data_IF_149793275476
#
_entry.id   IF_149793275476
#
_cell.length_a   1.000
_cell.length_b   1.000
_cell.length_c   1.000
_cell.angle_alpha   90.00
_cell.angle_beta   90.00
_cell.angle_gamma   90.00
#
_symmetry.space_group_name_H-M   'P 1'
#
loop_
_entity.id
_entity.type
_entity.pdbx_description
1 polymer ?
#
# COMPACT_ATOMS: atom_id res chain seq x y z
N UNK A 1 -20.19 11.16 5.14
CA UNK A 1 -19.74 11.03 4.01
C UNK A 1 -20.08 10.18 3.30
N UNK A 2 -20.58 10.54 1.86
CA UNK A 2 -21.17 9.49 1.16
C UNK A 2 -20.23 8.08 0.60
N UNK A 3 -20.57 7.11 0.87
CA UNK A 3 -20.34 5.81 0.44
C UNK A 3 -20.97 4.68 -0.83
N UNK A 4 -19.77 4.51 -1.77
CA UNK A 4 -20.57 3.62 -2.61
C UNK A 4 -21.24 2.49 -2.53
N UNK A 5 -22.21 1.95 -2.97
CA UNK A 5 -22.49 0.37 -2.56
C UNK A 5 -21.83 -0.46 -3.07
N UNK A 6 -20.52 -0.42 -3.95
CA UNK A 6 -19.45 -1.45 -4.12
C UNK A 6 -18.08 -0.57 -3.64
N UNK A 7 -18.15 0.01 -2.55
CA UNK A 7 -16.92 0.65 -2.52
C UNK A 7 -15.86 -0.03 -1.52
N UNK A 8 -15.87 -1.48 -1.37
CA UNK A 8 -15.02 -2.70 -1.02
C UNK A 8 -14.22 -2.84 -2.49
N UNK A 9 -14.79 -3.27 -3.44
CA UNK A 9 -14.48 -3.55 -4.39
C UNK A 9 -13.79 -2.49 -5.04
N UNK A 10 -14.06 -1.28 -5.06
CA UNK A 10 -13.19 -0.13 -5.69
C UNK A 10 -11.82 0.05 -4.49
N UNK A 11 -12.21 -0.28 -3.28
CA UNK A 11 -10.90 0.08 -2.37
C UNK A 11 -10.24 -1.25 -2.87
N UNK A 12 -10.52 -2.49 -3.29
CA UNK A 12 -9.39 -3.56 -3.76
C UNK A 12 -9.02 -3.23 -5.87
N UNK A 13 -9.45 -2.74 -5.89
CA UNK A 13 -8.95 -1.78 -7.07
C UNK A 13 -8.15 -0.96 -7.20
N UNK A 14 -8.46 0.28 -6.33
CA UNK A 14 -7.29 1.27 -5.73
C UNK A 14 -6.16 0.34 -4.82
N UNK A 15 -6.03 -0.66 -4.25
CA UNK A 15 -5.06 -1.35 -3.63
C UNK A 15 -4.08 -1.43 -4.81
N UNK A 16 -4.65 -2.27 -5.83
CA UNK A 16 -3.76 -2.53 -6.46
C UNK A 16 -2.99 -1.36 -7.39
N UNK A 17 -2.83 0.06 -7.49
CA UNK A 17 -1.53 0.52 -7.25
C UNK A 17 -0.99 1.43 -5.96
N UNK A 18 0.02 1.59 -7.16
CA UNK A 18 1.16 2.64 -5.72
C UNK A 18 0.38 3.29 -5.28
N UNK A 19 -0.06 4.12 -4.55
CA UNK A 19 -0.36 5.30 -3.46
C UNK A 19 0.65 5.70 -3.71
N UNK A 20 1.87 5.60 -3.10
CA UNK A 20 3.43 6.42 -2.76
C UNK A 20 4.39 6.13 -3.65
N UNK A 21 3.71 6.52 -5.38
CA UNK A 21 5.04 6.35 -5.93
C UNK A 21 5.35 8.01 -6.39
N UNK A 22 6.20 8.16 -5.99
CA UNK A 22 6.51 9.36 -6.37
C UNK A 22 6.83 9.98 -7.64
N UNK A 23 7.41 8.91 -8.19
CA UNK A 23 7.20 9.19 -10.11
C UNK A 23 6.28 9.56 -10.70
N UNK A 24 4.66 9.11 -9.78
CA UNK A 24 3.33 9.95 -10.18
C UNK A 24 3.25 11.18 -10.72
N UNK A 25 3.77 12.13 -9.44
CA UNK A 25 3.75 13.48 -9.65
C UNK A 25 4.44 13.78 -11.15
N UNK A 26 5.76 13.16 -11.37
CA UNK A 26 6.24 14.19 -12.57
C UNK A 26 5.61 13.75 -13.82
N UNK A 27 5.21 12.07 -13.81
CA UNK A 27 4.20 11.52 -15.06
C UNK A 27 2.67 12.65 -15.53
N UNK A 28 2.52 12.97 -14.26
CA UNK A 28 0.71 13.11 -14.47
C UNK A 28 0.92 14.90 -14.65
N UNK A 29 2.37 15.39 -14.35
CA UNK A 29 2.03 16.90 -14.30
C UNK A 29 1.82 17.66 -15.45
N UNK A 30 2.25 16.93 -16.58
CA UNK A 30 1.56 17.59 -17.65
C UNK A 30 -0.03 17.47 -18.29
N UNK A 31 -0.47 16.69 -17.70
CA UNK A 31 -1.95 16.36 -17.55
C UNK A 31 -2.45 17.28 -16.54
N UNK A 32 -2.32 17.67 -15.34
CA UNK A 32 -2.59 18.17 -14.15
C UNK A 32 -2.55 19.89 -14.96
N UNK A 33 -1.06 19.97 -15.46
CA UNK A 33 -0.80 21.48 -15.93
C UNK A 33 -2.07 21.71 -17.22
N UNK A 34 -2.27 20.79 -18.28
CA UNK A 34 -3.46 20.87 -18.92
C UNK A 34 -4.66 21.26 -18.55
N UNK A 35 -4.74 20.56 -17.64
CA UNK A 35 -6.72 20.48 -17.19
C UNK A 35 -7.03 21.88 -16.63
N UNK A 36 -5.46 22.76 -16.22
CA UNK A 36 -6.08 23.95 -14.92
C UNK A 36 -5.85 25.03 -16.39
N UNK A 37 -5.30 24.57 -17.20
CA UNK A 37 -5.23 25.75 -18.65
C UNK A 37 -6.31 25.61 -19.81
N UNK A 38 -6.93 24.18 -19.43
CA UNK A 38 -8.42 23.75 -19.83
C UNK A 38 -9.49 24.65 -19.47
N UNK A 39 -9.64 24.21 -17.82
CA UNK A 39 -10.59 24.92 -17.55
C UNK A 39 -10.41 26.47 -16.93
N UNK A 40 -9.05 27.16 -17.15
CA UNK A 40 -8.63 28.58 -17.21
C UNK A 40 -8.76 29.19 -15.46
N UNK A 41 -8.48 27.70 -15.08
CA UNK A 41 -8.10 27.88 -13.37
C UNK A 41 -6.93 27.63 -12.95
N UNK A 42 -6.06 28.28 -11.63
CA UNK A 42 -4.78 28.34 -11.44
C UNK A 42 -4.70 26.97 -10.79
N UNK A 43 -5.18 26.31 -10.28
CA UNK A 43 -5.07 24.63 -9.65
C UNK A 43 -5.80 23.48 -10.31
N UNK A 44 -4.86 22.47 -10.13
CA UNK A 44 -5.75 21.53 -10.57
C UNK A 44 -4.79 19.92 -9.94
N UNK A 45 -5.83 19.20 -9.12
CA UNK A 45 -5.17 18.07 -8.98
C UNK A 45 -5.28 16.13 -9.10
N UNK A 46 -4.73 15.59 -9.12
CA UNK A 46 -5.30 14.53 -9.37
C UNK A 46 -5.09 13.33 -8.18
N UNK A 47 -6.59 13.34 -7.49
CA UNK A 47 -6.49 12.67 -6.06
C UNK A 47 -7.12 11.08 -6.33
N UNK A 48 -6.63 10.32 -5.32
CA UNK A 48 -7.16 9.09 -5.55
C UNK A 48 -7.31 8.89 -4.05
N UNK A 49 -8.96 7.90 -3.57
CA UNK A 49 -9.92 8.22 -2.37
C UNK A 49 -9.76 7.09 -2.11
N UNK A 50 -8.60 6.77 -0.61
CA UNK A 50 -8.64 5.63 0.11
C UNK A 50 -10.07 5.25 0.76
N UNK A 51 -9.79 4.16 1.88
CA UNK A 51 -10.67 4.24 2.66
C UNK A 51 -10.85 5.48 4.27
N UNK A 52 -9.55 5.62 4.21
CA UNK A 52 -9.83 6.62 5.49
C UNK A 52 -9.25 8.15 4.46
N UNK A 53 -8.65 8.00 3.85
CA UNK A 53 -7.57 9.07 3.48
C UNK A 53 -7.82 9.47 1.73
N UNK A 54 -7.54 10.75 1.71
CA UNK A 54 -7.81 11.36 0.24
C UNK A 54 -5.84 11.29 0.10
N UNK A 55 -5.04 10.80 -1.35
CA UNK A 55 -3.96 10.96 -1.72
C UNK A 55 -4.01 11.53 -2.85
N UNK A 56 -3.56 13.04 -3.14
CA UNK A 56 -2.93 13.75 -3.90
C UNK A 56 -1.68 13.55 -4.85
N UNK A 57 -1.99 12.35 -6.00
CA UNK A 57 -1.01 12.11 -6.69
C UNK A 57 -0.11 12.67 -7.93
N UNK A 58 -0.62 14.17 -7.93
CA UNK A 58 -0.20 15.35 -8.89
C UNK A 58 -1.07 16.20 -8.91
N UNK A 59 -0.30 17.36 -8.73
CA UNK A 59 -0.69 18.67 -8.57
C UNK A 59 -0.05 19.81 -9.47
N UNK A 60 -0.71 21.15 -10.02
CA UNK A 60 -0.63 21.97 -10.24
C UNK A 60 -1.25 23.43 -9.38
N UNK A 61 -0.33 24.08 -8.94
CA UNK A 61 -0.81 25.90 -8.52
C UNK A 61 -1.09 25.17 -6.45
N UNK A 62 -1.04 24.12 -5.88
CA UNK A 62 -0.80 23.63 -4.95
C UNK A 62 0.16 22.51 -4.62
N UNK A 63 0.77 22.81 -3.19
CA UNK A 63 1.50 21.26 -3.26
C UNK A 63 0.77 19.84 -3.12
N UNK A 64 1.46 18.75 -3.17
CA UNK A 64 0.88 17.24 -3.35
C UNK A 64 0.75 17.47 -2.07
N UNK A 65 -0.62 17.11 -1.42
CA UNK A 65 -1.10 16.87 0.34
C UNK A 65 -1.91 15.30 0.33
N UNK A 66 -2.14 15.13 1.41
CA UNK A 66 -2.50 13.64 2.24
C UNK A 66 -4.29 14.74 2.65
N UNK A 67 -5.06 14.51 2.81
CA UNK A 67 -6.57 15.03 3.12
C UNK A 67 -6.89 13.62 3.88
N UNK A 68 -7.33 14.04 5.68
CA UNK A 68 -8.45 13.23 5.81
C UNK A 68 -10.17 12.53 4.60
N UNK A 69 -10.26 11.57 4.59
CA UNK A 69 -11.29 11.51 3.63
C UNK A 69 -12.63 12.04 3.77
N UNK A 70 -12.89 12.17 4.90
CA UNK A 70 -13.86 13.37 5.35
C UNK A 70 -13.99 14.67 5.26
N UNK A 71 -12.43 15.43 5.03
CA UNK A 71 -11.90 16.63 4.46
C UNK A 71 -12.55 16.85 2.80
N UNK A 72 -12.26 15.79 2.29
CA UNK A 72 -12.33 15.83 1.05
C UNK A 72 -13.78 16.29 0.12
N UNK A 73 -13.66 17.31 -0.30
CA UNK A 73 -14.77 17.29 -1.93
C UNK A 73 -14.83 16.16 -2.69
N UNK A 74 -13.38 15.56 -3.16
CA UNK A 74 -13.69 14.41 -3.83
C UNK A 74 -14.23 13.16 -3.97
N UNK A 75 -14.90 13.20 -2.30
CA UNK A 75 -15.28 12.16 -2.11
C UNK A 75 -16.80 11.76 -2.53
N UNK A 76 -17.08 13.23 -3.08
CA UNK A 76 -18.75 13.29 -3.41
C UNK A 76 -18.41 12.95 -4.93
N UNK A 77 -17.38 13.64 -5.41
CA UNK A 77 -17.45 12.97 -7.25
C UNK A 77 -16.72 11.41 -7.15
N UNK A 78 -16.76 10.80 -6.33
CA UNK A 78 -16.25 9.48 -6.74
C UNK A 78 -17.84 8.73 -6.76
N UNK A 79 -18.80 9.13 -5.98
CA UNK A 79 -19.93 8.65 -6.10
C UNK A 79 -20.75 9.10 -6.93
N UNK A 80 -20.60 9.85 -8.14
CA UNK A 80 -21.23 10.31 -9.52
C UNK A 80 -20.54 9.66 -10.50
N UNK A 81 -21.21 9.41 -11.83
CA UNK A 81 -20.98 9.13 -12.73
C UNK A 81 -20.34 10.00 -13.87
N UNK A 82 -20.49 10.89 -13.84
CA UNK A 82 -19.86 12.23 -13.92
C UNK A 82 -19.70 13.31 -13.32
N UNK A 83 -19.25 14.39 -14.06
CA UNK A 83 -18.20 15.26 -13.28
C UNK A 83 -19.29 16.35 -12.09
N UNK A 84 -18.87 16.30 -10.97
CA UNK A 84 -19.42 17.41 -10.28
C UNK A 84 -18.80 18.63 -10.26
N UNK A 85 -19.75 19.54 -10.52
CA UNK A 85 -19.80 20.79 -10.46
C UNK A 85 -19.91 21.79 -9.13
N UNK A 86 -19.19 22.52 -8.22
CA UNK A 86 -19.77 23.52 -7.01
C UNK A 86 -19.09 24.62 -7.53
N UNK A 87 -20.48 25.03 -7.37
CA UNK A 87 -20.06 27.15 -8.27
C UNK A 87 -19.31 28.08 -7.04
N UNK A 88 -19.74 27.52 -5.83
CA UNK A 88 -19.15 28.13 -4.59
C UNK A 88 -19.15 27.72 -3.14
N UNK A 89 -18.20 27.11 -3.49
CA UNK A 89 -17.41 26.27 -1.49
C UNK A 89 -18.09 26.71 -0.48
N UNK A 90 -17.84 28.35 -0.22
CA UNK A 90 -18.39 29.06 0.42
C UNK A 90 -19.96 29.56 1.17
N UNK A 91 -20.52 28.52 -0.10
CA UNK A 91 -22.58 28.62 0.03
C UNK A 91 -22.44 27.28 0.57
N UNK A 92 -21.91 26.49 -0.17
CA UNK A 92 -22.09 24.85 0.03
C UNK A 92 -22.28 24.25 1.81
N UNK A 93 -23.30 24.16 2.62
CA UNK A 93 -23.29 23.29 3.86
C UNK A 93 -22.41 22.41 4.26
N UNK A 94 -21.71 21.41 3.12
CA UNK A 94 -21.07 20.55 3.12
C UNK A 94 -19.43 21.26 3.57
N UNK A 95 -18.84 21.90 2.82
CA UNK A 95 -17.70 22.63 2.58
C UNK A 95 -17.43 23.98 3.21
N UNK A 96 -18.31 24.69 3.44
CA UNK A 96 -17.99 26.16 4.37
C UNK A 96 -17.72 26.18 5.21
N UNK A 97 -17.29 25.44 5.93
CA UNK A 97 -16.72 25.30 7.30
C UNK A 97 -14.90 24.49 6.92
N UNK A 98 -14.94 23.87 6.15
CA UNK A 98 -13.73 23.27 5.86
C UNK A 98 -12.41 24.11 5.78
N UNK A 99 -11.50 24.06 6.31
CA UNK A 99 -10.33 25.18 6.88
C UNK A 99 -9.51 25.36 5.10
N UNK A 100 -9.67 24.97 3.87
CA UNK A 100 -9.29 25.11 2.86
C UNK A 100 -10.50 26.28 1.76
N UNK A 101 -11.51 26.30 2.86
CA UNK A 101 -13.03 27.16 2.23
C UNK A 101 -12.85 28.51 3.23
N UNK A 102 -12.50 28.72 4.31
CA UNK A 102 -13.04 29.57 5.65
C UNK A 102 -11.43 30.41 5.77
N UNK A 103 -10.33 29.66 5.56
CA UNK A 103 -8.73 29.78 5.32
C UNK A 103 -8.25 30.26 3.97
N UNK A 104 -6.65 30.70 4.23
CA UNK A 104 -5.73 30.13 2.89
C UNK A 104 -5.93 28.76 2.31
N UNK A 105 -6.39 28.13 1.21
CA UNK A 105 -6.18 29.36 -0.05
C UNK A 105 -7.60 30.34 -0.30
N UNK A 106 -8.73 29.66 0.48
CA UNK A 106 -9.75 30.51 0.07
C UNK A 106 -10.63 29.87 -0.68
N UNK A 107 -10.53 29.12 -1.03
CA UNK A 107 -11.05 27.40 -2.51
C UNK A 107 -12.85 28.39 -2.65
N UNK A 108 -13.25 28.75 -3.60
CA UNK A 108 -14.47 28.89 -3.91
C UNK A 108 -15.56 28.20 -5.16
N UNK A 109 -14.53 27.71 -5.75
CA UNK A 109 -15.18 26.75 -7.31
C UNK A 109 -14.50 25.45 -7.08
N UNK A 110 -15.40 24.49 -7.09
CA UNK A 110 -14.50 23.11 -7.54
C UNK A 110 -15.34 22.17 -8.90
N UNK A 111 -14.99 21.90 -9.62
CA UNK A 111 -14.90 20.88 -10.67
C UNK A 111 -13.96 19.95 -10.15
N UNK A 112 -14.42 18.79 -10.29
CA UNK A 112 -14.22 17.05 -10.03
C UNK A 112 -14.67 16.17 -11.37
N UNK A 113 -13.88 15.69 -11.83
CA UNK A 113 -13.95 14.31 -12.88
C UNK A 113 -13.70 13.17 -12.33
N UNK A 114 -14.72 12.02 -12.49
CA UNK A 114 -14.08 10.62 -12.00
C UNK A 114 -12.89 10.45 -12.67
N UNK A 115 -11.71 9.98 -11.59
CA UNK A 115 -11.14 8.46 -12.32
C UNK A 115 -11.60 6.93 -12.58
N UNK A 116 -12.14 6.66 -13.90
CA UNK A 116 -12.94 5.83 -13.35
C UNK A 116 -12.15 4.49 -13.99
N UNK A 117 -12.21 2.99 -13.39
CA UNK A 117 -11.48 1.69 -14.72
C UNK A 117 -12.61 1.49 -15.36
N UNK A 118 -11.97 0.36 -15.95
CA UNK A 118 -12.19 -0.08 -16.97
C UNK A 118 -14.05 -0.92 -16.27
N UNK A 119 -14.11 -1.29 -15.51
CA UNK A 119 -14.57 -2.25 -14.39
C UNK A 119 -15.63 -1.66 -13.80
N UNK A 120 -15.74 0.05 -14.09
CA UNK A 120 -16.71 1.26 -13.64
C UNK A 120 -16.11 1.47 -12.25
N UNK A 121 -15.34 1.59 -11.50
CA UNK A 121 -14.90 1.71 -10.57
C UNK A 121 -14.13 3.05 -10.17
N UNK A 122 -15.04 4.25 -9.81
CA UNK A 122 -14.30 5.55 -9.39
C UNK A 122 -13.12 5.68 -8.15
N UNK A 123 -11.98 5.53 -8.83
CA UNK A 123 -10.57 5.32 -7.73
C UNK A 123 -10.81 6.70 -6.88
N UNK A 124 -10.66 7.82 -8.23
CA UNK A 124 -10.72 9.02 -7.90
C UNK A 124 -11.03 10.00 -8.06
N UNK A 125 -10.31 11.43 -8.47
CA UNK A 125 -11.12 12.43 -9.19
C UNK A 125 -9.84 13.60 -9.88
N UNK A 126 -9.93 13.67 -11.05
CA UNK A 126 -9.20 15.03 -11.74
C UNK A 126 -10.27 16.16 -11.23
N UNK A 127 -9.35 17.41 -10.32
CA UNK A 127 -10.24 17.88 -9.65
C UNK A 127 -9.78 19.85 -10.66
N UNK A 128 -10.54 20.68 -10.86
CA UNK A 128 -10.03 21.89 -10.69
C UNK A 128 -10.53 22.97 -9.99
N UNK A 129 -9.90 23.70 -9.58
CA UNK A 129 -10.25 24.30 -8.60
C UNK A 129 -9.53 26.10 -8.33
N UNK A 130 -10.59 26.98 -7.91
CA UNK A 130 -10.15 28.02 -8.15
C UNK A 130 -10.42 29.07 -6.64
N UNK A 131 -9.78 30.25 -6.52
CA UNK A 131 -10.25 31.06 -5.19
C UNK A 131 -11.23 31.99 -5.62
N UNK A 132 -12.11 31.54 -6.88
CA UNK A 132 -12.98 32.89 -7.44
C UNK A 132 -14.11 32.11 -8.09
N UNK A 133 -15.10 32.37 -7.65
CA UNK A 133 -16.59 31.18 -8.76
C UNK A 133 -16.04 31.38 -9.73
N UNK A 134 -16.66 30.46 -10.52
CA UNK A 134 -16.46 30.28 -11.79
C UNK A 134 -17.42 29.74 -12.63
N UNK A 135 -17.46 29.44 -13.91
CA UNK A 135 -18.60 28.63 -14.77
C UNK A 135 -17.97 28.30 -16.21
N UNK A 136 -17.60 26.81 -15.72
CA UNK A 136 -17.14 26.50 -17.00
C UNK A 136 -17.81 25.81 -17.71
N UNK A 137 -17.77 25.85 -19.24
CA UNK A 137 -18.63 25.65 -20.60
C UNK A 137 -18.22 23.91 -20.25
N UNK A 138 -19.46 23.22 -21.06
CA UNK A 138 -19.48 22.10 -21.42
C UNK A 138 -18.22 21.20 -22.27
N UNK A 139 -18.36 22.26 -23.21
CA UNK A 139 -17.01 21.67 -24.34
C UNK A 139 -15.52 21.80 -23.53
N UNK A 140 -15.61 22.29 -22.38
CA UNK A 140 -14.36 22.35 -21.33
C UNK A 140 -14.45 21.34 -20.45
N UNK A 141 -15.74 21.07 -20.18
CA UNK A 141 -16.02 19.55 -19.18
C UNK A 141 -15.67 18.56 -19.96
N UNK A 142 -16.03 18.15 -21.16
CA UNK A 142 -15.54 17.27 -21.83
C UNK A 142 -14.38 17.12 -22.13
N UNK A 143 -13.56 17.87 -22.54
CA UNK A 143 -12.01 18.30 -22.41
C UNK A 143 -11.46 17.32 -21.43
N UNK A 144 -12.18 18.03 -20.28
CA UNK A 144 -11.48 17.43 -18.49
C UNK A 144 -11.88 16.17 -18.53
N UNK A 145 -12.77 15.71 -18.95
CA UNK A 145 -13.39 14.05 -19.29
C UNK A 145 -12.46 13.29 -20.05
N UNK A 146 -11.91 13.81 -20.87
CA UNK A 146 -10.81 13.16 -21.89
C UNK A 146 -9.71 13.14 -21.25
N UNK A 147 -9.05 14.42 -20.46
CA UNK A 147 -7.80 14.10 -19.44
C UNK A 147 -7.83 13.33 -18.62
N UNK A 148 -8.92 12.78 -17.98
CA UNK A 148 -9.39 12.11 -16.80
C UNK A 148 -8.89 10.47 -16.80
N UNK A 149 -9.82 10.31 -18.42
CA UNK A 149 -9.62 9.16 -19.46
C UNK A 149 -7.94 8.91 -19.62
N UNK A 150 -6.91 10.29 -20.11
CA UNK A 150 -5.56 9.85 -20.39
C UNK A 150 -4.96 9.60 -19.06
N UNK A 151 -5.33 10.23 -17.93
CA UNK A 151 -4.77 9.64 -16.37
C UNK A 151 -4.80 8.14 -16.07
N UNK A 152 -6.23 7.54 -16.28
CA UNK A 152 -6.72 5.99 -15.87
C UNK A 152 -5.74 5.58 -17.09
N UNK A 153 -5.23 6.09 -17.91
CA UNK A 153 -4.19 4.76 -18.92
C UNK A 153 -2.95 5.38 -18.47
N UNK A 154 -2.85 6.18 -18.10
CA UNK A 154 -1.08 6.32 -17.78
C UNK A 154 -1.14 5.50 -16.49
N UNK A 155 -1.84 5.72 -15.62
CA UNK A 155 -1.66 4.82 -14.29
C UNK A 155 -1.52 3.46 -14.63
N UNK A 156 -2.50 2.75 -15.66
CA UNK A 156 -2.85 1.09 -15.69
C UNK A 156 -1.23 1.50 -16.42
N UNK A 157 -0.83 2.01 -17.10
CA UNK A 157 0.26 1.90 -18.07
C UNK A 157 1.75 1.24 -16.86
N UNK A 158 1.60 2.72 -15.68
CA UNK A 158 2.69 1.79 -14.80
C UNK A 158 2.39 1.23 -14.14
N UNK A 159 1.00 1.12 -13.92
CA UNK A 159 0.88 -0.39 -12.90
C UNK A 159 1.21 -1.49 -13.60
N UNK A 160 1.16 -2.11 -15.06
CA UNK A 160 1.51 -2.97 -15.84
C UNK A 160 2.95 -2.92 -15.87
N UNK A 161 3.58 -1.74 -16.22
CA UNK A 161 5.67 -1.28 -16.43
C UNK A 161 5.69 -2.42 -14.68
N UNK A 162 5.30 -1.98 -13.55
CA UNK A 162 5.59 -1.97 -12.04
C UNK A 162 5.25 -3.56 -12.18
N UNK A 163 4.22 -4.40 -12.82
CA UNK A 163 3.97 -5.75 -12.63
C UNK A 163 5.22 -6.80 -13.19
N UNK A 164 5.60 -6.22 -14.92
CA UNK A 164 5.92 -6.80 -15.51
C UNK A 164 7.96 -6.43 -14.57
N UNK A 165 8.45 -5.61 -14.62
CA UNK A 165 9.30 -5.58 -13.61
C UNK A 165 9.29 -6.52 -12.46
N UNK A 166 8.71 -6.51 -11.73
CA UNK A 166 8.81 -7.66 -10.61
C UNK A 166 8.72 -8.73 -11.21
N UNK A 167 8.04 -9.18 -11.89
CA UNK A 167 8.09 -10.57 -12.95
C UNK A 167 9.10 -11.04 -13.24
N UNK A 168 9.97 -9.63 -13.98
CA UNK A 168 11.42 -10.17 -14.40
C UNK A 168 12.71 -10.22 -12.99
N UNK A 169 12.27 -9.43 -11.94
CA UNK A 169 13.27 -9.55 -11.27
C UNK A 169 12.97 -10.94 -9.86
N UNK A 170 12.05 -11.49 -10.17
CA UNK A 170 11.12 -12.96 -9.26
C UNK A 170 12.06 -14.02 -10.22
N UNK A 171 12.36 -13.93 -11.87
CA UNK A 171 12.55 -14.96 -12.85
C UNK A 171 14.11 -15.13 -12.16
N UNK A 172 14.91 -13.61 -12.28
CA UNK A 172 16.56 -13.18 -12.18
C UNK A 172 16.85 -14.33 -11.03
N UNK A 173 16.02 -13.67 -9.81
CA UNK A 173 16.57 -14.52 -8.05
C UNK A 173 16.58 -15.75 -8.65
N UNK A 174 15.41 -16.46 -9.09
CA UNK A 174 14.90 -17.39 -9.10
C UNK A 174 16.32 -18.41 -10.02
N UNK A 175 16.28 -18.19 -11.02
CA UNK A 175 18.01 -18.37 -11.74
C UNK A 175 18.65 -18.57 -10.87
N UNK A 176 19.47 -17.23 -10.03
CA UNK A 176 20.48 -17.29 -9.41
C UNK A 176 20.48 -17.83 -8.44
N UNK A 177 19.48 -17.95 -7.81
CA UNK A 177 19.08 -19.33 -6.46
C UNK A 177 19.33 -20.79 -7.03
N UNK A 178 19.05 -21.42 -8.42
CA UNK A 178 19.10 -22.90 -9.04
C UNK A 178 20.76 -22.78 -9.57
N UNK A 179 21.22 -21.78 -10.39
CA UNK A 179 22.71 -21.85 -10.06
C UNK A 179 23.35 -21.81 -9.28
N UNK A 180 23.18 -21.20 -7.90
CA UNK A 180 23.93 -21.53 -6.55
C UNK A 180 23.75 -23.06 -6.19
N UNK A 181 22.07 -23.22 -6.51
CA UNK A 181 22.29 -24.88 -5.84
C UNK A 181 22.86 -25.63 -6.78
N UNK A 182 22.63 -25.82 -7.61
CA UNK A 182 23.34 -26.86 -8.74
C UNK A 182 25.16 -26.26 -8.54
N UNK A 183 25.76 -25.32 -8.34
CA UNK A 183 27.10 -25.31 -7.95
C UNK A 183 28.01 -26.17 -6.88
N UNK A 184 26.78 -26.04 -6.06
CA UNK A 184 27.09 -26.31 -4.79
C UNK A 184 27.83 -28.23 -4.81
N UNK A 185 26.40 -29.14 -5.05
CA UNK A 185 26.50 -30.52 -5.48
C UNK A 185 28.20 -31.07 -6.98
N UNK A 186 27.59 -30.02 -8.12
CA UNK A 186 28.60 -30.25 -8.83
C UNK A 186 29.82 -29.66 -8.21
N UNK A 187 30.47 -28.96 -7.53
CA UNK A 187 31.25 -28.28 -6.97
C UNK A 187 32.48 -29.65 -5.97
N UNK A 188 31.48 -30.31 -4.95
CA UNK A 188 31.75 -31.40 -3.99
C UNK A 188 31.75 -33.05 -5.21
N UNK A 189 31.33 -33.25 -6.22
CA UNK A 189 31.23 -34.36 -6.96
C UNK A 189 32.75 -34.12 -7.84
N UNK A 190 33.17 -32.61 -8.26
CA UNK A 190 33.81 -32.36 -8.77
C UNK A 190 35.57 -32.88 -7.86
N UNK A 191 35.42 -32.15 -6.43
CA UNK A 191 36.44 -32.30 -5.56
C UNK A 191 36.68 -33.55 -5.48
N UNK A 192 35.31 -34.45 -5.15
CA UNK A 192 36.09 -35.85 -4.50
C UNK A 192 36.31 -36.57 -5.65
N UNK A 193 36.08 -36.55 -7.15
CA UNK A 193 36.41 -37.31 -7.96
C UNK A 193 38.22 -36.59 -8.27
N UNK A 194 38.65 -35.28 -8.07
CA UNK A 194 39.72 -34.82 -7.97
C UNK A 194 40.47 -34.98 -6.65
N UNK A 195 40.20 -35.71 -5.50
CA UNK A 195 41.21 -36.36 -4.73
C UNK A 195 41.08 -37.54 -4.92
N UNK A 196 40.14 -38.51 -5.36
CA UNK A 196 40.36 -39.72 -5.98
C UNK A 196 41.90 -40.08 -6.98
N UNK A 197 41.48 -38.97 -7.99
CA UNK A 197 42.89 -39.02 -9.43
C UNK A 197 43.85 -38.24 -8.35
N UNK A 198 44.23 -37.30 -7.54
CA UNK A 198 45.37 -37.02 -7.24
C UNK A 198 46.16 -38.52 -6.01
N UNK A 199 45.42 -39.10 -5.00
CA UNK A 199 45.85 -39.98 -4.59
C UNK A 199 46.25 -40.95 -5.19
N UNK A 200 45.99 -42.00 -6.54
CA UNK A 200 46.27 -42.66 -7.22
C UNK A 200 45.97 -44.26 -6.51
N UNK A 201 47.35 -44.71 -6.78
CA UNK A 201 47.44 -46.04 -5.92
C UNK A 201 47.73 -46.04 -4.59
N UNK A 202 47.57 -44.47 -3.48
CA UNK A 202 47.52 -44.77 -2.24
C UNK A 202 46.05 -44.35 -1.83
N UNK A 203 45.04 -44.58 -2.57
CA UNK A 203 43.66 -44.63 -2.15
C UNK A 203 43.80 -45.85 -1.37
N UNK A 204 43.24 -46.16 -0.42
CA UNK A 204 42.51 -46.96 0.51
C UNK A 204 40.86 -47.51 -0.34
N UNK A 205 40.18 -48.76 0.02
CA UNK A 205 39.01 -49.16 -1.09
C UNK A 205 38.38 -48.45 -0.68
N UNK A 206 38.25 -48.83 0.85
CA UNK A 206 37.17 -48.02 1.63
C UNK A 206 36.80 -46.85 1.70
N UNK A 207 37.64 -45.58 2.03
CA UNK A 207 37.61 -44.10 0.97
C UNK A 207 37.28 -44.03 0.36
N UNK A 208 37.50 -45.12 -0.94
CA UNK A 208 37.17 -44.39 -2.57
C UNK A 208 35.60 -44.66 -2.34
N UNK A 209 35.23 -46.26 -1.86
CA UNK A 209 33.70 -46.23 -1.79
C UNK A 209 32.79 -45.28 -0.91
N UNK A 210 33.81 -44.57 -0.03
CA UNK A 210 33.06 -43.36 0.21
C UNK A 210 32.74 -42.49 -0.28
N UNK A 211 33.76 -42.19 -1.13
CA UNK A 211 33.57 -40.96 -2.02
C UNK A 211 32.96 -41.20 -2.89
N UNK A 212 32.44 -42.51 -3.51
CA UNK A 212 31.58 -42.77 -4.55
C UNK A 212 29.99 -42.63 -4.01
N UNK A 213 29.93 -42.72 -2.76
CA UNK A 213 28.30 -42.78 -1.98
C UNK A 213 27.97 -41.40 -2.05
N UNK A 214 29.45 -40.47 -1.57
CA UNK A 214 28.64 -39.04 -1.36
C UNK A 214 28.43 -38.36 -3.10
N UNK A 215 29.34 -39.27 -4.00
CA UNK A 215 28.84 -38.31 -5.14
C UNK A 215 27.65 -38.64 -6.16
N UNK A 216 26.72 -40.18 -5.52
CA UNK A 216 25.98 -40.23 -5.74
C UNK A 216 24.90 -40.09 -4.94
N UNK A 217 25.32 -39.56 -3.80
CA UNK A 217 24.53 -38.75 -3.09
C UNK A 217 24.06 -37.66 -3.71
N UNK A 218 24.88 -36.45 -4.12
CA UNK A 218 24.97 -35.17 -4.85
C UNK A 218 24.34 -35.41 -5.98
N UNK A 219 24.64 -36.30 -6.64
CA UNK A 219 24.11 -36.48 -8.01
C UNK A 219 22.92 -37.10 -7.57
N UNK A 220 22.27 -37.73 -7.13
CA UNK A 220 20.58 -37.64 -6.55
C UNK A 220 19.78 -36.47 -6.51
N UNK A 221 20.85 -35.63 -5.67
CA UNK A 221 20.33 -34.53 -5.40
C UNK A 221 19.93 -33.46 -6.25
N UNK A 222 20.96 -33.79 -6.96
CA UNK A 222 20.68 -32.67 -8.20
C UNK A 222 19.39 -32.92 -9.32
N UNK A 223 19.29 -34.54 -9.22
CA UNK A 223 18.10 -34.90 -10.49
C UNK A 223 17.10 -34.66 -9.81
N UNK A 224 16.59 -34.43 -8.60
CA UNK A 224 15.44 -34.37 -7.48
C UNK A 224 15.24 -32.49 -8.14
N UNK A 225 16.29 -31.91 -8.12
CA UNK A 225 16.23 -30.52 -8.42
C UNK A 225 16.00 -30.02 -9.47
N UNK A 226 16.28 -30.78 -10.57
CA UNK A 226 15.76 -30.52 -12.27
C UNK A 226 14.56 -31.21 -12.17
N UNK A 227 14.05 -32.16 -11.62
CA UNK A 227 12.42 -32.35 -11.24
C UNK A 227 11.67 -31.52 -11.11
N UNK A 228 12.08 -30.89 -9.70
CA UNK A 228 11.48 -29.91 -8.63
C UNK A 228 10.83 -28.60 -10.03
N UNK A 229 12.37 -28.40 -10.85
CA UNK A 229 12.17 -27.43 -11.75
C UNK A 229 11.17 -27.37 -13.26
N UNK A 230 11.26 -28.72 -13.56
CA UNK A 230 10.44 -28.92 -14.46
C UNK A 230 9.27 -29.54 -14.03
N UNK A 231 8.61 -29.78 -12.95
CA UNK A 231 7.33 -30.15 -12.47
C UNK A 231 6.64 -28.11 -11.75
N UNK A 232 7.50 -27.23 -11.50
CA UNK A 232 7.26 -26.09 -10.81
C UNK A 232 6.35 -25.31 -12.08
N UNK A 233 6.94 -25.67 -13.27
CA UNK A 233 6.32 -24.65 -14.75
C UNK A 233 4.42 -24.93 -14.42
N UNK A 234 4.11 -26.31 -14.26
CA UNK A 234 2.48 -26.44 -14.29
C UNK A 234 1.80 -25.93 -13.04
N UNK A 235 2.55 -25.45 -11.76
CA UNK A 235 1.01 -24.96 -10.75
C UNK A 235 1.79 -23.77 -10.25
N UNK A 236 1.86 -22.50 -11.39
CA UNK A 236 1.47 -21.13 -10.70
C UNK A 236 0.68 -20.60 -9.34
N UNK A 237 0.20 -21.54 -8.71
CA UNK A 237 -0.25 -20.29 -7.76
C UNK A 237 0.36 -19.42 -7.71
N UNK A 238 -0.60 -18.40 -8.13
CA UNK A 238 -0.07 -16.55 -7.98
C UNK A 238 0.16 -16.24 -6.68
N UNK A 239 1.01 -16.33 -6.10
CA UNK A 239 1.39 -15.26 -5.21
C UNK A 239 1.51 -13.62 -5.76
N UNK A 240 0.58 -12.94 -4.81
CA UNK A 240 1.22 -11.89 -6.16
C UNK A 240 2.70 -10.78 -5.62
N UNK A 241 3.07 -10.83 -6.83
CA UNK A 241 4.46 -10.21 -6.78
C UNK A 241 4.59 -9.18 -6.17
N UNK A 242 5.39 -8.95 -5.19
CA UNK A 242 5.30 -7.44 -4.40
C UNK A 242 6.10 -6.67 -5.49
N UNK A 243 5.57 -5.76 -6.10
CA UNK A 243 5.84 -4.64 -6.97
C UNK A 243 7.59 -3.77 -6.57
N UNK A 244 7.85 -3.78 -7.45
CA UNK A 244 9.25 -3.36 -7.03
C UNK A 244 9.98 -1.95 -7.26
N UNK A 245 9.18 -0.77 -7.43
CA UNK A 245 9.20 0.46 -7.35
C UNK A 245 9.48 0.99 -6.15
N UNK A 246 10.08 0.78 -5.24
CA UNK A 246 9.47 0.71 -3.84
C UNK A 246 10.14 0.62 -3.13
N UNK A 247 10.99 0.37 -2.15
CA UNK A 247 11.32 0.05 -0.77
C UNK A 247 11.56 1.04 0.03
N UNK A 248 10.93 0.64 1.39
CA UNK A 248 11.22 1.43 2.53
C UNK A 248 12.64 0.54 3.35
N UNK A 249 12.86 1.61 4.19
CA UNK A 249 13.84 1.06 5.61
C UNK A 249 12.81 1.82 6.18
N UNK A 250 13.08 1.22 7.22
CA UNK A 250 12.62 1.29 8.79
C UNK A 250 12.41 3.13 9.25
N UNK A 251 13.17 3.37 8.83
CA UNK A 251 13.26 5.07 9.02
C UNK A 251 12.57 5.65 7.97
N UNK A 252 12.70 5.40 6.74
CA UNK A 252 11.48 6.31 6.06
C UNK A 252 10.19 5.95 6.31
N UNK A 253 10.02 4.29 6.68
CA UNK A 253 8.58 4.38 6.67
C UNK A 253 8.06 5.50 8.10
N UNK A 254 9.03 4.89 9.21
CA UNK A 254 9.06 5.99 10.55
C UNK A 254 8.36 7.48 9.98
N UNK A 255 9.19 8.27 9.10
CA UNK A 255 9.44 9.24 9.12
C UNK A 255 7.91 9.98 8.32
N UNK A 256 7.67 8.72 7.33
CA UNK A 256 6.19 9.02 6.53
C UNK A 256 5.12 8.98 7.20
N UNK A 257 5.11 7.97 8.17
CA UNK A 257 4.11 7.63 9.30
C UNK A 257 4.06 8.85 9.77
N UNK A 258 5.02 9.10 10.89
CA UNK A 258 4.46 10.69 11.67
C UNK A 258 4.20 12.31 10.53
N UNK A 259 4.49 12.45 9.64
CA UNK A 259 4.32 13.21 8.61
C UNK A 259 3.07 13.05 8.34
N UNK A 260 2.46 11.63 7.81
CA UNK A 260 1.03 11.42 7.52
C UNK A 260 0.28 11.84 8.70
N UNK A 261 0.29 11.30 9.84
CA UNK A 261 -1.03 11.27 10.78
C UNK A 261 -0.82 11.86 12.14
N UNK A 262 0.76 12.81 12.09
CA UNK A 262 0.75 13.35 13.27
C UNK A 262 0.16 14.33 13.61
N UNK A 263 -0.06 15.21 12.47
CA UNK A 263 -1.48 17.02 12.26
C UNK A 263 -2.40 16.26 12.53
N UNK A 264 -3.45 14.92 12.14
CA UNK A 264 -4.23 14.40 12.33
C UNK A 264 -4.73 14.19 14.18
N UNK A 265 -3.69 13.39 15.05
CA UNK A 265 -3.42 13.20 16.00
C UNK A 265 -3.28 14.36 16.93
N UNK A 266 -2.31 15.26 16.54
CA UNK A 266 -2.56 16.67 17.23
C UNK A 266 -3.73 17.42 17.09
N UNK A 267 -4.30 17.55 16.08
CA UNK A 267 -5.53 17.89 15.93
C UNK A 267 -6.93 17.71 16.97
N UNK A 268 -6.83 16.14 17.32
CA UNK A 268 -7.43 15.09 17.97
C UNK A 268 -6.65 15.59 19.68
N UNK A 269 -5.72 16.05 19.83
CA UNK A 269 -4.90 16.43 21.39
C UNK A 269 -4.90 14.50 21.80
N UNK A 270 -4.30 14.10 20.89
CA UNK A 270 -3.91 12.22 21.32
C UNK A 270 -2.04 12.64 20.79
N UNK A 271 -1.61 11.95 21.56
CA UNK A 271 0.01 11.44 21.99
C UNK A 271 0.35 10.31 20.94
N UNK A 272 0.58 10.95 19.95
CA UNK A 272 1.10 10.06 18.79
C UNK A 272 2.87 9.80 18.49
N UNK A 273 3.04 8.30 18.64
CA UNK A 273 4.29 7.50 18.89
C UNK A 273 5.08 7.04 17.75
N UNK A 274 5.79 7.02 17.34
CA UNK A 274 6.18 5.98 16.27
C UNK A 274 7.63 5.70 16.37
N UNK A 275 7.92 4.19 17.10
CA UNK A 275 9.30 3.46 17.62
C UNK A 275 9.68 2.63 16.63
N UNK A 276 10.55 2.68 15.99
CA UNK A 276 11.37 1.43 15.10
C UNK A 276 12.24 0.68 16.27
N UNK A 277 12.12 -0.68 16.57
CA UNK A 277 12.31 -1.70 17.49
C UNK A 277 13.10 -2.62 16.40
N UNK A 278 14.58 -2.27 17.38
CA UNK A 278 15.83 -3.23 16.51
C UNK A 278 16.88 -2.49 15.50
N UNK A 279 18.32 -3.39 15.03
CA UNK A 279 19.25 -2.39 14.82
C UNK A 279 19.33 -2.63 13.07
N UNK A 280 18.18 -2.93 12.53
CA UNK A 280 18.38 -3.39 11.30
C UNK A 280 17.70 -2.23 10.38
N UNK A 281 17.97 -0.55 10.73
CA UNK A 281 17.32 0.39 10.15
C UNK A 281 17.89 0.55 8.87
N UNK A 282 18.60 0.11 7.82
CA UNK A 282 18.90 0.22 6.47
C UNK A 282 18.31 -1.23 6.28
N UNK A 283 17.68 -2.12 6.35
CA UNK A 283 17.22 -3.24 5.89
C UNK A 283 16.14 -2.28 5.15
N UNK A 284 16.26 -3.51 3.60
CA UNK A 284 15.09 -2.30 2.71
C UNK A 284 14.11 -3.35 2.53
N UNK A 285 12.86 -3.43 2.32
CA UNK A 285 11.81 -3.82 1.90
C UNK A 285 10.59 -3.51 1.59
N UNK A 286 9.66 -4.14 0.88
CA UNK A 286 8.69 -3.70 -0.20
C UNK A 286 7.63 -2.75 0.40
N UNK A 287 7.32 -1.64 -0.02
CA UNK A 287 6.33 -0.58 0.31
C UNK A 287 4.90 -0.86 -0.03
N UNK A 288 4.54 -1.76 -0.80
CA UNK A 288 3.40 -2.31 -1.52
C UNK A 288 2.77 -2.68 -0.42
N UNK A 289 0.92 -1.42 -0.61
CA UNK A 289 0.26 -2.19 0.63
C UNK A 289 0.16 -1.19 1.59
N UNK A 290 1.41 -1.10 2.26
CA UNK A 290 1.86 -0.95 3.71
C UNK A 290 0.95 0.09 4.16
N UNK A 291 0.92 1.72 3.01
CA UNK A 291 0.52 2.32 3.70
C UNK A 291 -0.98 2.57 4.12
N UNK A 292 -1.63 1.74 3.17
CA UNK A 292 -2.79 1.52 3.20
C UNK A 292 -3.17 0.73 4.39
N UNK A 293 -2.69 -0.36 4.29
CA UNK A 293 -3.19 -1.39 5.90
C UNK A 293 -2.51 -0.66 6.98
N UNK A 294 -1.54 0.49 7.32
CA UNK A 294 -0.88 1.03 8.66
C UNK A 294 -2.02 2.60 8.41
N UNK A 295 -2.34 3.05 7.28
CA UNK A 295 -3.26 4.30 7.55
C UNK A 295 -4.45 4.10 8.35
N UNK A 296 -4.93 2.55 7.90
CA UNK A 296 -6.27 2.15 8.17
C UNK A 296 -6.20 1.81 9.95
N UNK A 297 -5.49 1.13 10.18
CA UNK A 297 -4.92 0.92 11.62
C UNK A 297 -4.53 2.18 12.58
N UNK A 298 -3.78 3.03 11.41
CA UNK A 298 -3.79 4.31 13.13
C UNK A 298 -4.60 5.27 12.99
N UNK A 299 -5.76 5.56 11.52
CA UNK A 299 -6.69 6.56 11.32
C UNK A 299 -7.59 6.06 12.47
N UNK A 300 -8.24 4.59 12.86
CA UNK A 300 -8.90 3.97 13.91
C UNK A 300 -8.41 4.47 15.14
N UNK A 301 -7.38 3.84 15.31
CA UNK A 301 -6.19 3.79 16.46
C UNK A 301 -6.66 5.69 16.70
N UNK A 302 -6.55 6.41 15.94
CA UNK A 302 -6.92 7.82 16.81
C UNK A 302 -8.10 8.49 16.78
N UNK A 303 -8.93 7.89 15.89
CA UNK A 303 -10.68 8.02 15.98
C UNK A 303 -11.22 7.66 17.11
N UNK A 304 -11.02 5.82 17.48
CA UNK A 304 -11.14 5.72 19.09
C UNK A 304 -10.28 6.22 20.32
N UNK A 305 -9.54 6.70 20.47
CA UNK A 305 -8.63 7.42 21.24
C UNK A 305 -9.17 8.33 21.50
N UNK A 306 -9.88 8.87 22.81
CA UNK A 306 -10.24 10.04 23.91
C UNK A 306 -8.91 10.93 23.65
N UNK A 307 -9.54 12.64 23.47
CA UNK A 307 -8.61 13.69 24.11
C UNK A 307 -7.47 13.07 25.03
N UNK A 308 -6.22 12.90 25.21
CA UNK A 308 -5.46 13.23 26.09
C UNK A 308 -4.76 11.50 26.30
N UNK A 309 -5.17 10.43 25.35
CA UNK A 309 -5.06 9.54 25.03
C UNK A 309 -3.70 8.87 24.20
N UNK A 310 -3.14 7.98 24.22
CA UNK A 310 -2.33 7.97 23.24
C UNK A 310 -1.79 6.96 22.32
N UNK A 311 -1.87 6.59 21.14
CA UNK A 311 -1.49 6.25 19.98
C UNK A 311 -0.15 5.51 19.84
N UNK A 312 0.68 4.44 19.95
CA UNK A 312 1.91 4.26 19.84
C UNK A 312 2.07 3.02 18.29
N UNK A 313 2.95 3.32 17.70
CA UNK A 313 3.17 2.44 16.54
C UNK A 313 5.05 1.59 16.46
N UNK A 314 5.10 0.37 16.76
CA UNK A 314 6.41 -0.27 17.08
C UNK A 314 6.37 -0.88 15.51
N UNK A 315 7.43 -0.63 15.39
CA UNK A 315 8.30 -1.06 13.43
C UNK A 315 8.94 -2.20 14.16
N UNK A 316 8.76 -3.32 13.34
CA UNK A 316 10.52 -3.69 13.19
C UNK A 316 10.45 -4.98 12.21
N UNK A 317 11.83 -5.05 11.60
CA UNK A 317 12.14 -6.22 10.93
C UNK A 317 13.04 -7.26 11.45
N UNK A 318 12.96 -7.91 11.26
CA UNK A 318 13.85 -9.45 10.95
C UNK A 318 14.36 -10.07 9.83
N UNK A 319 15.50 -10.92 10.34
CA UNK A 319 15.61 -11.84 9.23
C UNK A 319 16.25 -13.43 9.85
N UNK A 320 15.28 -14.42 9.41
CA UNK A 320 15.72 -15.74 10.11
C UNK A 320 15.46 -16.41 8.67
N UNK A 321 16.78 -17.03 8.57
CA UNK A 321 17.13 -18.70 7.41
C UNK A 321 16.87 -17.92 6.02
N UNK A 322 17.35 -16.40 5.76
CA UNK A 322 17.10 -15.69 4.45
C UNK A 322 15.42 -15.26 4.27
N UNK A 323 14.74 -15.47 5.44
CA UNK A 323 13.43 -14.48 5.33
C UNK A 323 13.22 -13.34 5.84
N UNK A 324 12.90 -12.39 5.20
CA UNK A 324 12.46 -11.41 5.90
C UNK A 324 11.20 -11.12 6.70
N UNK A 325 10.63 -10.63 7.61
CA UNK A 325 9.71 -10.91 8.64
C UNK A 325 9.38 -9.52 8.78
N UNK A 326 8.42 -8.32 8.30
CA UNK A 326 7.95 -7.46 8.78
C UNK A 326 7.06 -7.20 10.24
N UNK A 327 7.41 -6.73 11.10
CA UNK A 327 6.46 -6.60 12.01
C UNK A 327 5.75 -5.27 12.62
N UNK A 328 5.08 -4.76 12.39
CA UNK A 328 3.98 -3.50 12.67
C UNK A 328 3.10 -3.81 14.15
N UNK A 329 3.13 -2.92 14.71
CA UNK A 329 2.11 -2.82 15.97
C UNK A 329 1.66 -1.54 15.74
N UNK A 330 0.48 -1.64 16.34
CA UNK A 330 -0.58 -0.07 16.51
C UNK A 330 -0.91 -0.94 17.43
N UNK A 331 -0.79 0.44 18.85
CA UNK A 331 -1.70 0.03 20.19
C UNK A 331 -2.35 1.41 20.25
N UNK A 332 -3.04 1.51 20.95
CA UNK A 332 -4.45 2.58 21.44
C UNK A 332 -4.76 2.63 22.74
N UNK A 333 -4.69 3.65 23.76
CA UNK A 333 -5.66 3.68 24.92
C UNK A 333 -6.92 4.09 25.09
N UNK A 334 -7.74 3.83 23.74
CA UNK A 334 -8.86 4.18 23.63
C UNK A 334 -10.13 3.24 24.07
N UNK A 335 -10.82 3.01 23.11
CA UNK A 335 -12.42 2.62 23.71
C UNK A 335 -12.35 1.07 24.10
N UNK A 336 -11.46 0.55 23.06
CA UNK A 336 -11.17 -1.02 23.03
C UNK A 336 -12.33 -2.00 22.46
N UNK A 337 -12.19 -3.21 22.21
CA UNK A 337 -13.76 -3.85 21.49
C UNK A 337 -13.76 -5.15 22.10
N UNK A 338 -14.96 -5.22 22.06
CA UNK A 338 -15.70 -6.47 22.77
C UNK A 338 -14.74 -7.86 21.39
N UNK A 339 -14.81 -9.24 22.41
CA UNK A 339 -15.02 -10.54 21.74
C UNK A 339 -15.29 -10.67 20.28
N UNK A 340 -16.77 -10.34 20.34
CA UNK A 340 -17.52 -10.77 19.39
C UNK A 340 -17.10 -9.49 18.36
N UNK A 341 -16.45 -8.48 18.56
CA UNK A 341 -16.25 -7.08 17.36
C UNK A 341 -14.81 -8.15 16.92
N UNK A 342 -13.76 -8.47 17.64
CA UNK A 342 -12.39 -9.29 17.38
C UNK A 342 -13.11 -10.15 16.49
N UNK A 343 -13.94 -11.34 16.58
CA UNK A 343 -14.21 -12.15 15.90
C UNK A 343 -14.93 -11.51 14.56
N UNK A 344 -15.61 -10.93 14.41
CA UNK A 344 -15.99 -10.70 12.96
C UNK A 344 -14.89 -10.10 12.39
N UNK A 345 -13.92 -8.89 12.49
CA UNK A 345 -13.07 -8.71 12.08
C UNK A 345 -12.13 -9.51 11.28
N UNK A 346 -11.89 -10.85 12.26
CA UNK A 346 -11.02 -11.76 11.91
C UNK A 346 -11.43 -12.84 10.80
N UNK A 347 -13.28 -12.60 10.62
CA UNK A 347 -13.83 -13.23 9.69
C UNK A 347 -13.84 -12.39 8.44
N UNK A 348 -13.17 -11.37 8.07
CA UNK A 348 -13.22 -10.23 7.11
C UNK A 348 -14.76 -9.25 6.92
N UNK A 349 -15.43 -9.11 8.36
CA UNK A 349 -16.57 -8.67 9.10
C UNK A 349 -16.56 -7.56 9.34
N UNK A 350 -17.41 -6.46 9.16
CA UNK A 350 -17.07 -4.78 9.89
C UNK A 350 -18.43 -4.62 9.69
N UNK A 351 -18.61 -3.77 10.89
CA UNK A 351 -19.72 -2.87 11.44
C UNK A 351 -19.00 -1.79 11.94
N UNK A 352 -20.08 -1.06 11.06
CA UNK A 352 -19.50 0.87 11.25
C UNK A 352 -19.92 1.12 12.86
N UNK A 353 -18.90 2.11 13.85
CA UNK A 353 -19.29 2.35 14.29
C UNK A 353 -18.59 3.66 14.67
N UNK A 354 -18.99 4.75 15.69
CA UNK A 354 -18.57 6.24 15.48
C UNK A 354 -17.12 6.64 16.47
N UNK A 355 -16.63 6.71 16.10
CA UNK A 355 -15.68 7.32 17.12
C UNK A 355 -15.71 8.08 17.87
N UNK A 356 -14.94 8.35 19.03
CA UNK A 356 -14.95 9.06 19.99
C UNK A 356 -15.44 10.61 20.30
N UNK A 357 -15.13 11.12 19.43
CA UNK A 357 -15.34 12.71 18.65
C UNK A 357 -16.69 12.50 18.00
N UNK A 358 -17.33 11.52 17.66
CA UNK A 358 -18.24 11.39 16.62
C UNK A 358 -17.83 11.58 15.24
N UNK A 359 -16.31 10.80 15.16
CA UNK A 359 -16.03 10.63 13.72
C UNK A 359 -16.69 9.89 13.07
N UNK A 360 -17.57 9.68 11.73
CA UNK A 360 -18.41 8.83 11.55
C UNK A 360 -17.10 7.55 10.73
N UNK A 361 -17.73 6.05 11.31
CA UNK A 361 -16.44 4.86 9.97
C UNK A 361 -17.46 4.61 9.18
N UNK A 362 -16.83 3.96 8.30
CA UNK A 362 -17.47 3.67 6.80
C UNK A 362 -17.38 2.36 7.01
N UNK A 363 -16.53 1.06 8.04
CA UNK A 363 -16.70 -0.17 8.30
C UNK A 363 -15.70 -1.10 7.33
N UNK A 364 -15.34 -0.28 6.26
CA UNK A 364 -14.25 -1.20 5.18
C UNK A 364 -13.04 -1.27 5.73
N UNK A 365 -12.49 -0.47 6.59
CA UNK A 365 -10.85 -0.28 6.83
C UNK A 365 -10.60 -1.27 7.37
N UNK A 366 -11.26 -1.99 8.23
CA UNK A 366 -10.72 -3.41 8.69
C UNK A 366 -10.33 -4.79 7.98
N UNK A 367 -11.77 -4.60 7.55
CA UNK A 367 -12.20 -6.00 6.82
C UNK A 367 -11.04 -5.75 5.13
N UNK A 368 -10.50 -4.75 4.81
CA UNK A 368 -9.61 -4.73 4.34
C UNK A 368 -8.29 -4.62 4.70
N UNK A 369 -7.92 -4.16 5.65
CA UNK A 369 -6.45 -4.51 6.15
C UNK A 369 -6.47 -5.94 6.59
N UNK A 370 -7.51 -6.66 7.01
CA UNK A 370 -7.57 -7.93 6.75
C UNK A 370 -7.18 -8.86 5.77
N UNK A 371 -8.26 -8.46 4.53
CA UNK A 371 -8.06 -9.06 3.36
C UNK A 371 -6.50 -8.44 2.10
N UNK A 372 -5.40 -7.55 2.58
CA UNK A 372 -4.29 -7.06 2.26
C UNK A 372 -3.39 -8.00 3.11
N UNK A 373 -3.79 -7.83 4.02
CA UNK A 373 -2.77 -8.92 5.05
C UNK A 373 -2.99 -10.62 4.43
N UNK A 374 -3.80 -11.09 4.44
CA UNK A 374 -4.21 -12.28 3.63
C UNK A 374 -3.49 -12.30 2.65
N UNK A 375 -3.77 -11.71 1.62
CA UNK A 375 -3.20 -11.40 0.12
C UNK A 375 -1.64 -11.52 0.02
N UNK A 376 -1.03 -11.00 1.14
CA UNK A 376 0.61 -10.81 1.61
C UNK A 376 0.90 -12.50 2.16
N UNK A 377 0.53 -13.12 2.61
CA UNK A 377 0.66 -14.26 3.22
C UNK A 377 0.96 -13.81 4.77
N UNK A 378 0.52 -12.81 5.55
CA UNK A 378 1.28 -12.46 6.34
C UNK A 378 0.07 -12.96 7.62
N UNK A 379 -0.20 -12.45 9.06
CA UNK A 379 -0.54 -12.56 10.21
C UNK A 379 -0.75 -11.37 10.97
N UNK A 380 -2.62 -11.41 10.68
CA UNK A 380 -3.03 -10.22 11.56
C UNK A 380 -3.63 -11.09 13.38
N UNK A 381 -3.18 -10.32 14.37
CA UNK A 381 -3.65 -10.48 15.58
C UNK A 381 -4.04 -9.73 16.11
N UNK A 382 -5.35 -9.70 16.89
CA UNK A 382 -5.62 -8.50 17.63
C UNK A 382 -5.86 -8.52 19.36
N UNK A 383 -5.56 -7.85 19.96
CA UNK A 383 -5.70 -8.00 21.48
C UNK A 383 -6.21 -6.90 22.06
N UNK A 384 -7.59 -6.44 22.77
CA UNK A 384 -8.26 -5.63 23.15
C UNK A 384 -9.24 -5.57 24.27
N UNK A 385 -9.06 -4.76 25.20
CA UNK A 385 -9.99 -4.66 26.52
C UNK A 385 -10.83 -3.75 26.54
N UNK A 386 -11.73 -3.73 26.80
CA UNK A 386 -12.89 -2.74 26.59
C UNK A 386 -12.53 -1.26 27.84
N UNK A 387 -12.79 -0.39 27.04
CA UNK A 387 -12.17 0.85 27.98
C UNK A 387 -10.78 0.71 27.93
N UNK A 388 -10.09 0.30 27.48
CA UNK A 388 -8.51 0.41 27.88
C UNK A 388 -7.75 0.33 27.11
N UNK A 389 -7.43 -0.51 26.02
CA UNK A 389 -6.62 -0.61 24.97
C UNK A 389 -7.16 -0.99 23.89
N UNK A 390 -6.67 -0.96 22.19
CA UNK A 390 -7.19 -2.05 21.61
C UNK A 390 -5.91 -2.11 21.29
N UNK A 391 -4.82 -3.17 20.51
CA UNK A 391 -3.63 -3.36 19.73
C UNK A 391 -3.99 -4.69 18.78
N UNK A 392 -3.12 -3.79 17.48
CA UNK A 392 -3.13 -4.47 16.63
C UNK A 392 -1.69 -4.91 15.99
N UNK A 393 -1.92 -6.33 15.68
CA UNK A 393 -0.15 -6.87 15.50
C UNK A 393 -0.33 -7.83 14.23
N UNK A 394 0.64 -6.85 13.52
CA UNK A 394 0.62 -7.56 12.16
C UNK A 394 2.25 -7.89 11.86
N UNK A 395 2.48 -9.04 10.96
CA UNK A 395 3.09 -9.98 10.46
C UNK A 395 3.21 -10.17 9.31
N UNK A 396 4.19 -9.77 7.91
CA UNK A 396 4.49 -9.92 6.45
C UNK A 396 5.65 -10.61 6.65
N UNK A 397 5.52 -11.19 5.85
CA UNK A 397 7.36 -12.02 5.08
C UNK A 397 7.13 -11.05 4.17
N UNK A 398 8.51 -10.03 3.94
CA UNK A 398 9.02 -9.44 3.12
C UNK A 398 10.13 -9.76 1.99
#
# INVERSE_FOLDING_TARGET
SPISSNEFDRLLALADYDLDNQELEGQLKDLTKLAAKVAGTDISLVNLIDAVTQWSVASEGLPVMQLPREESVCQYTIMENHSLEIKDLSKDERFKNKVYVAADPNLRYYLGVPLTTEAGYNLGALCVLDTKSRVISPEKIDLLEIIAGEIMNRLKIIKSVSELKSKVKDSLERQEQVAHDIRGPIGGIIGLAQIIKEQGDQNKLDDVLEFIKVIQSSSQSLLELADQILTTHDKQKHVPALTNDGEYTLEILKEKLENLYGVQANQKKVIFNVEVIGMNLEMRFPKAKLLQIMGNLISNAIKFTPEGGSVSIGISLTEKNYRKELKLEVKDTGAGMKKEQIEEIMRGEGKTTDGTAGEKGYGFGLPLVKHLIDSMGGVLKIDSKIGEFSRFEVKLPV
#
